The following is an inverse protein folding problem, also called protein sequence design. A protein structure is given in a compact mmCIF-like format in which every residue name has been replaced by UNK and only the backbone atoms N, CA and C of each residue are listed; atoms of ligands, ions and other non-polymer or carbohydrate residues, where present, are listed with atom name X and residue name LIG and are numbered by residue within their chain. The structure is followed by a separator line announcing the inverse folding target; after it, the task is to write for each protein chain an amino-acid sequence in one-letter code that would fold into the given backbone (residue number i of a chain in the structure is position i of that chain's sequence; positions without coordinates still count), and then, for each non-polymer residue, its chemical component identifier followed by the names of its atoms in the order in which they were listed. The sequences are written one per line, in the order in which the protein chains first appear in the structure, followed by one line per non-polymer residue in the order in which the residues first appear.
data_IF_036077576966
#
_entry.id   IF_036077576966
#
_cell.length_a   1.000
_cell.length_b   1.000
_cell.length_c   1.000
_cell.angle_alpha   90.00
_cell.angle_beta   90.00
_cell.angle_gamma   90.00
#
_symmetry.space_group_name_H-M   'P 1'
#
loop_
_entity.id
_entity.type
_entity.pdbx_description
1 polymer ?
#
# COMPACT_ATOMS: atom_id res chain seq x y z
N UNK A 1 -39.45 1.58 -5.08
CA UNK A 1 -40.53 2.38 -4.80
C UNK A 1 -41.79 1.22 -3.43
N UNK A 2 -42.59 1.05 -4.27
CA UNK A 2 -43.88 0.34 -4.08
C UNK A 2 -43.66 -1.20 -3.21
N UNK A 3 -42.41 -1.46 -3.31
CA UNK A 3 -42.64 -3.13 -3.30
C UNK A 3 -41.68 -3.37 -1.88
N UNK A 4 -41.52 -1.99 -1.10
CA UNK A 4 -40.88 -2.19 0.40
C UNK A 4 -41.34 -2.38 1.61
N UNK A 5 -42.92 -1.87 1.76
CA UNK A 5 -43.97 -1.08 2.56
C UNK A 5 -45.37 -1.86 2.61
N UNK A 6 -45.52 -3.39 2.84
CA UNK A 6 -46.97 -3.44 2.15
C UNK A 6 -47.59 -3.39 3.24
N UNK A 7 -47.72 -3.16 4.52
CA UNK A 7 -48.63 -3.01 5.31
C UNK A 7 -49.30 -1.20 5.15
N UNK A 8 -48.48 -0.40 4.96
CA UNK A 8 -48.66 1.41 4.55
C UNK A 8 -49.43 0.77 3.05
N UNK A 9 -49.18 -0.17 2.22
CA UNK A 9 -49.70 -0.15 0.94
C UNK A 9 -51.41 -0.70 1.38
N UNK A 10 -51.07 -1.71 2.12
CA UNK A 10 -52.45 -2.58 2.52
C UNK A 10 -53.21 -1.79 3.49
N UNK A 11 -53.00 -0.71 4.24
CA UNK A 11 -53.83 0.04 4.44
C UNK A 11 -53.98 1.64 3.63
N UNK A 12 -53.33 1.41 2.88
CA UNK A 12 -53.47 2.52 1.69
C UNK A 12 -54.69 2.09 0.61
N UNK A 13 -54.39 0.49 0.65
CA UNK A 13 -55.35 0.01 -0.45
C UNK A 13 -56.75 -0.27 0.06
N UNK A 14 -56.67 -0.58 1.47
CA UNK A 14 -57.85 -0.83 2.37
C UNK A 14 -58.52 -0.15 2.25
N UNK A 15 -58.29 1.57 2.91
CA UNK A 15 -58.10 3.12 2.29
C UNK A 15 -59.20 3.07 1.40
N UNK A 16 -58.73 3.03 0.60
CA UNK A 16 -58.81 3.15 -1.27
C UNK A 16 -60.38 2.37 -1.58
N UNK A 17 -60.30 0.94 -1.15
CA UNK A 17 -61.05 0.07 -1.97
C UNK A 17 -62.40 -0.21 -0.70
N UNK A 18 -62.40 0.50 0.92
CA UNK A 18 -63.49 0.86 1.22
C UNK A 18 -64.33 2.38 1.02
N UNK A 19 -63.77 3.20 0.15
CA UNK A 19 -64.49 4.32 -0.33
C UNK A 19 -64.00 5.59 0.69
N UNK A 20 -63.62 5.43 2.19
CA UNK A 20 -62.87 6.31 2.85
C UNK A 20 -61.24 6.81 2.53
N UNK A 21 -61.20 8.20 1.73
CA UNK A 21 -59.79 8.65 1.59
C UNK A 21 -58.87 8.97 3.06
N UNK A 22 -58.09 7.70 2.74
CA UNK A 22 -57.16 8.20 3.93
C UNK A 22 -57.06 10.11 4.29
N UNK A 23 -57.00 10.56 5.50
CA UNK A 23 -57.26 11.72 5.49
C UNK A 23 -55.59 12.16 4.82
N UNK A 24 -55.64 13.42 4.29
CA UNK A 24 -54.71 13.88 3.05
C UNK A 24 -53.02 14.04 4.41
N UNK A 25 -53.50 14.37 5.42
CA UNK A 25 -52.21 14.21 6.56
C UNK A 25 -51.41 13.42 6.57
N UNK A 26 -52.20 11.63 6.83
CA UNK A 26 -52.00 10.57 7.38
C UNK A 26 -51.05 9.85 6.18
N UNK A 27 -51.46 10.53 5.29
CA UNK A 27 -50.99 10.18 3.47
C UNK A 27 -49.75 10.79 3.49
N UNK A 28 -49.63 11.96 3.59
CA UNK A 28 -48.67 12.69 3.50
C UNK A 28 -47.19 12.46 4.64
N UNK A 29 -47.60 12.27 5.51
CA UNK A 29 -46.81 11.43 6.97
C UNK A 29 -46.32 10.54 6.88
N UNK A 30 -47.34 9.36 5.79
CA UNK A 30 -46.41 8.04 5.49
C UNK A 30 -45.35 8.15 4.00
N UNK A 31 -45.72 8.67 3.49
CA UNK A 31 -44.92 8.97 2.38
C UNK A 31 -43.67 10.14 2.57
N UNK A 32 -43.74 10.61 3.58
CA UNK A 32 -42.39 11.23 4.30
C UNK A 32 -41.35 10.36 4.93
N UNK A 33 -42.43 9.59 5.70
CA UNK A 33 -42.04 7.97 6.16
C UNK A 33 -41.05 7.48 5.78
N UNK A 34 -41.52 6.86 4.56
CA UNK A 34 -41.42 5.96 3.42
C UNK A 34 -39.79 6.65 2.68
N UNK A 35 -39.75 8.16 2.22
CA UNK A 35 -39.23 8.78 1.73
C UNK A 35 -37.73 8.79 2.78
N UNK A 36 -37.81 9.11 3.80
CA UNK A 36 -36.84 9.06 4.64
C UNK A 36 -36.06 7.68 4.91
N UNK A 37 -36.92 6.94 5.18
CA UNK A 37 -36.23 5.35 5.13
C UNK A 37 -35.90 4.96 4.04
N UNK A 38 -36.47 5.01 2.81
CA UNK A 38 -35.52 4.77 1.44
C UNK A 38 -34.50 5.51 1.21
N UNK A 39 -34.38 7.01 1.86
CA UNK A 39 -33.17 7.59 1.99
C UNK A 39 -31.93 6.99 2.87
N UNK A 40 -32.76 6.73 3.90
CA UNK A 40 -31.37 6.17 4.93
C UNK A 40 -31.08 4.52 4.77
N UNK A 41 -31.62 3.77 3.61
CA UNK A 41 -31.36 2.73 3.80
C UNK A 41 -30.19 2.49 2.86
N UNK A 42 -29.76 3.66 2.40
CA UNK A 42 -28.04 3.45 1.69
C UNK A 42 -27.18 4.36 2.61
N UNK A 43 -27.61 5.13 3.90
CA UNK A 43 -26.55 5.48 4.65
C UNK A 43 -26.04 4.41 5.36
N UNK A 44 -25.44 4.92 6.43
CA UNK A 44 -23.99 3.94 6.96
C UNK A 44 -24.62 2.91 8.30
N UNK A 45 -24.23 1.76 7.89
CA UNK A 45 -24.70 0.68 8.53
C UNK A 45 -24.51 0.47 9.86
N UNK A 46 -24.87 1.25 10.84
CA UNK A 46 -23.93 1.37 12.40
C UNK A 46 -25.23 0.98 13.06
N UNK A 47 -25.96 0.23 12.90
CA UNK A 47 -26.78 -0.80 14.12
C UNK A 47 -26.96 -2.29 13.95
N UNK A 48 -26.60 -2.77 15.03
CA UNK A 48 -26.16 -4.12 15.30
C UNK A 48 -27.35 -4.86 14.90
N UNK A 49 -27.34 -5.82 14.49
CA UNK A 49 -28.46 -6.95 14.46
C UNK A 49 -29.10 -7.37 15.40
N UNK A 50 -30.26 -7.59 15.85
CA UNK A 50 -31.41 -8.43 17.09
C UNK A 50 -30.43 -9.57 17.14
N UNK A 51 -30.37 -10.59 16.27
CA UNK A 51 -30.32 -11.83 16.45
C UNK A 51 -28.87 -12.68 16.00
N UNK A 52 -28.28 -12.94 16.51
CA UNK A 52 -26.82 -13.43 16.40
C UNK A 52 -26.31 -14.32 15.03
N UNK A 53 -27.72 -15.06 14.25
CA UNK A 53 -27.58 -15.69 13.36
C UNK A 53 -27.67 -14.35 12.00
N UNK A 54 -27.72 -13.72 12.06
CA UNK A 54 -27.87 -12.15 11.07
C UNK A 54 -26.50 -11.60 11.20
N UNK A 55 -25.30 -11.81 10.53
CA UNK A 55 -24.25 -10.90 10.14
C UNK A 55 -24.11 -9.47 10.15
N UNK A 56 -25.98 -9.32 9.27
CA UNK A 56 -25.52 -7.63 8.31
C UNK A 56 -25.89 -6.94 9.30
N UNK A 57 -25.24 -5.66 9.65
CA UNK A 57 -25.37 -4.46 10.37
C UNK A 57 -26.77 -3.90 9.38
N UNK A 58 -27.51 -3.01 10.23
CA UNK A 58 -28.45 -2.48 9.82
C UNK A 58 -28.43 -0.49 9.88
N UNK A 59 -28.93 -0.50 8.34
CA UNK A 59 -29.01 1.13 8.48
C UNK A 59 -29.87 1.81 8.81
N UNK A 60 -30.12 2.94 9.23
CA UNK A 60 -31.37 3.71 10.22
C UNK A 60 -32.63 3.42 9.11
N UNK A 61 -32.68 3.47 7.94
CA UNK A 61 -33.72 3.03 7.04
C UNK A 61 -34.29 1.71 6.90
N UNK A 62 -33.05 0.91 6.89
CA UNK A 62 -33.57 -0.55 7.56
C UNK A 62 -34.29 -1.24 8.78
N UNK A 63 -34.03 0.05 9.64
CA UNK A 63 -34.36 0.08 11.24
C UNK A 63 -36.00 0.50 11.46
N UNK A 64 -35.98 1.38 10.41
CA UNK A 64 -37.08 2.21 10.37
C UNK A 64 -38.21 1.07 9.53
N UNK A 65 -37.90 0.40 8.89
CA UNK A 65 -38.62 -0.63 7.88
C UNK A 65 -38.78 -1.65 8.98
N UNK A 66 -38.71 -2.33 9.47
CA UNK A 66 -38.48 -3.25 10.70
C UNK A 66 -39.38 -2.81 11.57
N UNK A 67 -39.16 -1.97 12.19
CA UNK A 67 -40.16 -1.02 12.52
C UNK A 67 -41.75 -1.19 12.52
N UNK A 68 -41.77 -0.98 10.88
CA UNK A 68 -43.21 -1.01 10.16
C UNK A 68 -43.78 -2.11 9.88
N UNK A 69 -42.76 -3.15 9.92
CA UNK A 69 -43.64 -4.52 9.77
C UNK A 69 -43.37 -5.21 8.79
N UNK A 70 -42.07 -5.84 8.44
CA UNK A 70 -41.99 -6.97 7.84
C UNK A 70 -40.58 -7.66 7.77
N UNK A 71 -39.67 -6.98 8.56
CA UNK A 71 -38.36 -7.05 8.49
C UNK A 71 -38.32 -8.67 9.90
N UNK A 72 -37.25 -9.15 9.49
CA UNK A 72 -36.96 -10.40 10.38
C UNK A 72 -36.40 -10.16 11.72
N UNK A 73 -36.46 -8.82 12.20
CA UNK A 73 -35.82 -8.16 13.04
C UNK A 73 -36.74 -7.97 14.50
N UNK A 74 -36.57 -7.20 15.11
CA UNK A 74 -37.44 -7.24 16.67
C UNK A 74 -37.78 -6.00 16.58
N UNK A 75 -38.93 -5.48 16.43
CA UNK A 75 -39.44 -4.03 15.95
C UNK A 75 -39.73 -3.00 17.22
N UNK A 76 -39.01 -3.50 18.40
CA UNK A 76 -39.15 -2.72 19.88
C UNK A 76 -37.71 -2.33 20.18
N UNK A 77 -36.72 -2.81 19.61
CA UNK A 77 -35.16 -2.52 19.41
C UNK A 77 -35.00 -1.55 18.17
N UNK A 78 -35.73 -1.77 17.18
CA UNK A 78 -35.59 -0.87 15.91
C UNK A 78 -35.92 0.46 16.34
N UNK A 79 -37.50 0.21 16.94
CA UNK A 79 -37.77 1.69 17.82
C UNK A 79 -37.08 2.10 18.58
N UNK A 80 -36.62 1.80 19.52
CA UNK A 80 -35.40 2.12 20.21
C UNK A 80 -34.03 2.83 19.39
N UNK A 81 -33.65 1.89 18.48
CA UNK A 81 -32.50 2.53 18.30
C UNK A 81 -33.01 3.80 17.42
N UNK A 82 -34.04 4.09 16.47
CA UNK A 82 -34.43 5.22 16.24
C UNK A 82 -34.38 6.36 17.10
N UNK A 83 -35.32 6.04 18.22
CA UNK A 83 -35.36 7.37 19.22
C UNK A 83 -34.38 7.93 19.52
N UNK A 84 -33.16 6.63 19.56
CA UNK A 84 -31.65 6.95 19.81
C UNK A 84 -30.94 8.03 18.78
N UNK A 85 -31.42 7.51 17.71
CA UNK A 85 -30.96 8.22 16.60
C UNK A 85 -31.24 9.88 16.63
N UNK A 86 -32.71 9.48 16.71
CA UNK A 86 -33.23 11.04 16.82
C UNK A 86 -33.10 11.79 18.22
N UNK A 87 -32.38 11.38 19.10
CA UNK A 87 -32.17 12.17 20.54
C UNK A 87 -31.00 12.67 20.24
N UNK A 88 -30.08 11.71 19.52
CA UNK A 88 -28.49 12.55 18.92
C UNK A 88 -28.80 13.60 17.97
N UNK A 89 -29.70 13.45 17.38
CA UNK A 89 -29.61 14.24 15.75
C UNK A 89 -30.44 15.35 16.00
N UNK A 90 -31.44 15.79 17.17
CA UNK A 90 -31.95 16.52 17.50
C UNK A 90 -30.80 17.66 18.49
N UNK A 91 -30.05 16.86 19.21
CA UNK A 91 -29.25 17.43 19.93
C UNK A 91 -27.73 17.96 19.30
N UNK A 92 -27.74 17.88 18.02
CA UNK A 92 -26.79 18.30 17.08
C UNK A 92 -26.89 20.38 16.87
N UNK A 93 -28.61 20.61 17.05
CA UNK A 93 -28.86 21.75 17.22
C UNK A 93 -29.01 23.00 18.43
N UNK A 94 -28.80 22.40 19.69
CA UNK A 94 -28.41 22.32 21.17
C UNK A 94 -26.86 23.20 21.69
N UNK A 95 -26.17 22.41 21.80
CA UNK A 95 -24.94 22.61 22.42
C UNK A 95 -23.80 21.71 21.96
N UNK A 96 -22.84 21.78 21.87
CA UNK A 96 -21.79 20.95 21.61
C UNK A 96 -21.73 19.75 23.30
N UNK A 97 -21.86 20.31 24.37
CA UNK A 97 -21.71 19.32 25.03
C UNK A 97 -22.65 18.70 25.50
N UNK A 98 -24.38 18.62 25.16
CA UNK A 98 -25.37 17.98 24.89
C UNK A 98 -25.29 16.73 23.89
N UNK A 99 -24.59 17.73 22.54
CA UNK A 99 -24.71 16.62 21.40
C UNK A 99 -23.77 15.65 21.80
N UNK A 100 -22.40 16.00 22.26
CA UNK A 100 -21.14 15.06 22.69
C UNK A 100 -21.50 14.08 23.41
N UNK A 101 -22.65 14.21 24.30
CA UNK A 101 -23.50 13.67 25.80
C UNK A 101 -24.57 12.60 25.02
N UNK A 102 -25.13 12.87 24.34
CA UNK A 102 -25.98 12.10 23.44
C UNK A 102 -25.25 10.82 22.90
N UNK A 103 -24.32 11.99 21.90
CA UNK A 103 -23.21 10.48 21.01
C UNK A 103 -23.14 9.49 21.45
N UNK A 104 -22.28 9.96 22.70
CA UNK A 104 -21.68 9.15 23.65
C UNK A 104 -22.57 7.98 24.54
N UNK A 105 -23.68 8.02 24.80
CA UNK A 105 -24.44 7.12 25.27
C UNK A 105 -25.04 6.33 23.74
N UNK A 106 -25.14 6.85 22.52
CA UNK A 106 -25.43 6.01 21.61
C UNK A 106 -24.76 5.33 21.26
N UNK A 107 -23.45 5.55 21.23
CA UNK A 107 -22.44 4.84 21.16
C UNK A 107 -21.62 3.57 22.30
N UNK A 108 -22.11 4.11 22.94
CA UNK A 108 -21.50 3.07 24.40
C UNK A 108 -22.66 1.92 24.33
N UNK A 109 -24.29 2.38 23.86
CA UNK A 109 -25.11 1.44 23.65
C UNK A 109 -24.56 0.20 22.31
N UNK A 110 -24.34 0.74 21.37
CA UNK A 110 -23.90 -0.14 19.90
C UNK A 110 -22.58 -0.91 20.41
N UNK A 111 -21.77 -0.07 20.73
CA UNK A 111 -20.58 -0.70 21.22
C UNK A 111 -20.67 -2.11 22.41
N UNK A 112 -21.50 -1.95 23.17
CA UNK A 112 -21.91 -3.24 24.31
C UNK A 112 -22.75 -3.97 23.61
N UNK A 113 -23.63 -3.66 22.73
CA UNK A 113 -24.54 -4.64 21.63
C UNK A 113 -23.36 -5.39 20.80
N UNK A 114 -22.46 -4.81 19.76
CA UNK A 114 -21.51 -5.53 19.20
C UNK A 114 -20.66 -6.10 19.78
N UNK A 115 -20.44 -6.01 21.12
CA UNK A 115 -19.15 -6.58 21.99
C UNK A 115 -19.81 -7.75 22.43
N UNK A 116 -21.26 -7.67 22.74
CA UNK A 116 -21.80 -9.27 23.47
C UNK A 116 -22.38 -10.06 22.24
N UNK A 117 -21.54 -9.85 20.79
CA UNK A 117 -21.50 -10.59 19.73
C UNK A 117 -20.34 -11.08 19.17
N UNK A 118 -19.13 -10.37 19.76
CA UNK A 118 -17.74 -10.38 19.29
C UNK A 118 -17.26 -9.25 18.26
N UNK A 119 -18.68 -8.52 18.23
CA UNK A 119 -17.91 -8.05 16.18
C UNK A 119 -17.42 -6.60 16.95
N UNK A 120 -17.55 -6.09 18.07
CA UNK A 120 -16.51 -4.91 18.42
C UNK A 120 -15.34 -5.06 18.60
N UNK A 121 -14.64 -6.47 18.85
CA UNK A 121 -13.26 -6.70 19.51
C UNK A 121 -12.04 -5.54 18.62
N UNK A 122 -12.35 -5.18 17.10
CA UNK A 122 -11.73 -4.30 16.80
C UNK A 122 -11.68 -3.39 16.15
N UNK A 123 -12.52 -2.77 16.43
CA UNK A 123 -13.30 -1.43 16.60
C UNK A 123 -12.06 -0.59 17.50
N UNK A 124 -12.03 -0.17 18.77
CA UNK A 124 -11.05 0.33 19.52
C UNK A 124 -10.04 0.51 18.65
N UNK A 125 -9.19 -0.71 18.09
CA UNK A 125 -7.76 -0.44 17.33
C UNK A 125 -7.93 -0.03 15.91
N UNK A 126 -8.72 0.11 15.71
CA UNK A 126 -9.07 1.05 14.15
C UNK A 126 -9.11 1.95 14.38
N UNK A 127 -10.16 2.60 15.58
CA UNK A 127 -10.12 3.93 15.73
C UNK A 127 -9.10 4.57 16.52
N UNK A 128 -8.06 3.95 17.45
CA UNK A 128 -6.80 4.24 17.59
C UNK A 128 -5.98 4.22 16.37
N UNK A 129 -5.92 3.51 15.53
CA UNK A 129 -4.72 3.44 14.00
C UNK A 129 -5.15 5.18 13.45
N UNK A 130 -6.51 5.00 13.01
CA UNK A 130 -7.01 6.60 12.47
C UNK A 130 -6.44 7.66 13.48
N UNK A 131 -6.32 7.55 14.62
CA UNK A 131 -6.67 8.78 15.41
C UNK A 131 -5.08 9.53 15.49
N UNK A 132 -3.83 8.43 15.40
CA UNK A 132 -2.70 8.57 15.72
C UNK A 132 -1.57 8.76 14.69
N UNK A 133 -1.76 8.51 13.46
CA UNK A 133 -1.18 9.38 12.22
C UNK A 133 -0.10 8.66 11.66
N UNK A 134 0.29 7.40 12.23
CA UNK A 134 1.31 6.35 12.65
C UNK A 134 2.19 7.06 11.39
N UNK A 135 2.22 7.54 9.81
CA UNK A 135 2.82 7.26 8.89
C UNK A 135 3.14 8.68 8.97
N UNK A 136 2.33 9.43 9.40
CA UNK A 136 2.98 10.92 9.37
C UNK A 136 4.06 11.21 10.24
N UNK A 137 3.83 10.58 11.43
CA UNK A 137 5.25 10.32 12.54
C UNK A 137 6.84 9.79 11.93
N UNK A 138 6.19 8.76 11.68
CA UNK A 138 7.31 8.13 10.31
C UNK A 138 8.19 8.79 9.69
N UNK A 139 6.99 9.67 8.67
CA UNK A 139 7.80 10.87 7.57
C UNK A 139 8.36 11.51 8.34
N UNK A 140 8.13 12.43 9.77
CA UNK A 140 8.66 12.92 10.03
C UNK A 140 10.28 12.51 10.50
N UNK A 141 10.13 11.16 11.37
CA UNK A 141 11.65 10.76 11.87
C UNK A 141 12.36 10.02 10.63
N UNK A 142 12.21 9.90 9.53
CA UNK A 142 13.01 9.88 8.12
C UNK A 142 12.94 11.21 7.51
N UNK A 143 12.88 12.33 7.92
CA UNK A 143 12.82 13.58 7.56
C UNK A 143 14.04 13.62 8.40
N UNK A 144 14.01 14.10 9.62
CA UNK A 144 15.43 13.78 10.56
C UNK A 144 16.22 13.03 10.07
N UNK A 145 15.99 11.72 10.03
CA UNK A 145 16.92 10.91 9.62
C UNK A 145 17.68 11.04 8.35
N UNK A 146 17.48 11.81 7.57
CA UNK A 146 17.75 12.66 6.15
C UNK A 146 18.73 13.53 6.28
N UNK A 147 18.29 14.65 7.43
CA UNK A 147 18.66 15.50 7.76
C UNK A 147 20.41 15.52 8.67
N UNK A 148 20.10 14.43 9.10
CA UNK A 148 21.35 14.15 10.33
C UNK A 148 21.76 13.19 8.85
N UNK A 149 21.67 12.36 8.58
CA UNK A 149 22.71 11.73 7.19
C UNK A 149 23.76 12.93 6.38
N UNK A 150 22.53 13.85 5.86
CA UNK A 150 23.77 14.96 5.58
C UNK A 150 24.74 15.57 6.53
N UNK A 151 24.52 15.96 7.58
CA UNK A 151 25.22 15.71 8.57
C UNK A 151 26.56 14.82 8.69
N UNK A 152 25.90 13.84 8.85
CA UNK A 152 27.00 12.71 9.06
C UNK A 152 28.16 11.99 7.44
N UNK A 153 27.50 12.72 5.87
CA UNK A 153 28.48 12.53 4.81
C UNK A 153 29.57 13.65 4.88
N UNK A 154 29.01 14.97 5.45
CA UNK A 154 29.83 16.23 5.55
C UNK A 154 30.89 16.13 6.74
N UNK A 155 30.55 15.86 7.90
CA UNK A 155 31.37 15.71 9.02
C UNK A 155 32.48 13.98 8.42
N UNK A 156 32.38 13.18 7.56
CA UNK A 156 32.91 12.03 7.49
C UNK A 156 33.06 11.17 8.94
N UNK A 157 34.38 10.67 8.35
CA UNK A 157 35.04 9.65 9.62
C UNK A 157 35.77 10.63 11.61
N UNK A 158 35.25 11.57 11.23
CA UNK A 158 35.34 12.31 12.76
C UNK A 158 34.52 11.87 13.89
N UNK A 159 35.26 11.92 14.75
CA UNK A 159 34.41 11.66 16.43
C UNK A 159 32.75 12.38 16.22
N UNK A 160 32.65 13.24 16.00
CA UNK A 160 30.93 14.08 16.05
C UNK A 160 30.39 13.55 14.65
N UNK A 161 31.19 13.02 13.44
CA UNK A 161 30.25 12.03 12.57
C UNK A 161 29.82 10.93 12.91
N UNK A 162 30.42 9.93 14.11
CA UNK A 162 30.35 8.54 14.41
C UNK A 162 28.99 8.75 15.31
N UNK A 163 28.63 10.28 15.91
CA UNK A 163 27.49 10.56 16.66
C UNK A 163 26.54 10.77 15.73
N UNK A 164 26.49 11.50 14.53
CA UNK A 164 25.70 11.68 13.29
C UNK A 164 25.15 10.44 12.81
N UNK A 165 26.22 9.40 12.72
CA UNK A 165 25.78 7.95 12.28
C UNK A 165 25.11 7.36 13.52
N UNK A 166 25.14 7.40 14.24
CA UNK A 166 24.09 6.44 15.51
C UNK A 166 22.66 7.47 15.70
N UNK A 167 22.94 8.92 15.57
CA UNK A 167 21.80 9.62 15.66
C UNK A 167 20.85 9.28 14.57
N UNK A 168 21.38 9.08 13.19
CA UNK A 168 20.90 8.94 11.67
C UNK A 168 20.14 7.19 12.13
N UNK A 169 20.90 6.80 12.28
CA UNK A 169 20.61 4.76 12.51
C UNK A 169 19.42 5.16 13.22
N UNK A 170 19.36 5.88 14.57
CA UNK A 170 18.50 5.48 15.79
C UNK A 170 16.78 6.18 15.17
N UNK A 171 17.00 7.28 14.24
CA UNK A 171 16.00 8.34 13.36
C UNK A 171 15.52 7.22 12.74
N UNK A 172 15.92 6.33 11.51
CA UNK A 172 15.54 5.97 10.83
C UNK A 172 15.43 4.22 11.26
N UNK A 173 15.61 3.95 12.67
CA UNK A 173 14.69 2.29 13.05
C UNK A 173 14.10 3.17 13.62
N UNK A 174 13.70 4.21 14.31
CA UNK A 174 12.60 4.76 14.71
C UNK A 174 11.27 4.83 13.16
N UNK A 175 11.49 5.61 12.57
CA UNK A 175 10.55 5.49 11.20
C UNK A 175 10.40 4.11 10.69
N UNK A 176 10.97 3.39 10.41
CA UNK A 176 10.61 1.93 10.26
C UNK A 176 9.69 1.45 11.32
N UNK A 177 9.62 1.49 12.36
CA UNK A 177 9.46 0.77 13.81
C UNK A 177 7.63 1.39 13.68
N UNK A 178 7.30 2.78 13.45
CA UNK A 178 6.07 3.63 13.27
C UNK A 178 5.85 3.48 11.99
N UNK A 179 6.46 2.28 10.96
CA UNK A 179 5.75 1.56 9.72
C UNK A 179 5.15 0.61 10.13
N UNK A 180 6.16 -0.15 11.09
CA UNK A 180 5.82 -1.40 11.21
C UNK A 180 4.33 -1.63 12.09
N UNK A 181 4.30 -0.78 12.82
CA UNK A 181 3.38 -0.61 14.08
C UNK A 181 2.26 -0.70 13.46
N UNK A 182 1.77 0.78 12.66
CA UNK A 182 0.44 0.56 12.01
C UNK A 182 0.57 -0.75 10.54
N UNK A 183 1.21 -1.04 9.92
CA UNK A 183 1.30 -2.51 9.02
C UNK A 183 0.88 -3.36 10.37
N UNK A 184 1.30 -4.21 11.02
CA UNK A 184 0.86 -5.26 11.88
C UNK A 184 -0.83 -4.47 12.83
N UNK A 185 -1.11 -3.69 12.99
CA UNK A 185 -2.33 -3.11 13.23
C UNK A 185 -3.62 -3.72 12.29
N UNK A 186 -2.90 -3.32 11.27
CA UNK A 186 -3.72 -3.03 9.78
C UNK A 186 -4.05 -4.69 9.67
N UNK A 187 -3.04 -5.55 9.42
CA UNK A 187 -3.32 -7.10 9.37
C UNK A 187 -4.11 -7.75 10.46
N UNK A 188 -4.14 -6.99 12.24
CA UNK A 188 -5.14 -7.33 13.13
C UNK A 188 -6.25 -6.90 12.83
N UNK A 189 -6.70 -5.87 12.09
CA UNK A 189 -7.77 -5.38 11.96
C UNK A 189 -8.48 -6.18 10.79
N UNK A 190 -7.35 -6.20 9.66
CA UNK A 190 -8.42 -6.86 8.15
C UNK A 190 -8.32 -8.57 8.62
N UNK A 191 -7.57 -8.91 9.27
CA UNK A 191 -7.68 -10.33 9.75
C UNK A 191 -6.32 -10.37 8.97
N UNK A 192 -5.71 -10.36 7.56
CA UNK A 192 -4.81 -10.72 6.65
C UNK A 192 -3.52 -9.76 6.75
N UNK A 193 -2.67 -9.87 5.71
CA UNK A 193 -1.57 -9.20 5.09
C UNK A 193 -1.85 -7.92 4.63
N UNK A 194 -1.26 -6.98 4.75
CA UNK A 194 -2.07 -5.26 4.09
C UNK A 194 -1.23 -5.49 2.43
N UNK A 195 -1.35 -6.06 1.66
CA UNK A 195 -0.94 -6.00 -0.09
C UNK A 195 -2.46 -5.99 -0.74
N UNK A 196 -3.90 -5.76 0.07
CA UNK A 196 -5.11 -5.66 -0.66
C UNK A 196 -4.90 -4.82 -1.56
N UNK A 197 -5.08 -3.79 -1.84
CA UNK A 197 -4.68 -2.49 -2.32
C UNK A 197 -3.43 -1.91 -2.43
N UNK A 198 -3.18 -0.11 -3.80
CA UNK A 198 -1.83 0.30 -4.17
C UNK A 198 -1.34 0.52 -2.42
N UNK A 199 -2.21 1.36 -1.66
CA UNK A 199 -1.90 2.29 -0.79
C UNK A 199 -1.05 1.35 0.45
N UNK A 200 -1.96 0.27 0.44
CA UNK A 200 -1.26 -1.15 1.63
C UNK A 200 0.04 -1.39 0.90
N UNK A 201 0.33 -1.96 -0.30
CA UNK A 201 1.56 -2.33 -1.30
C UNK A 201 2.45 -1.33 -1.18
N UNK A 202 2.38 -0.20 -1.02
CA UNK A 202 3.73 0.57 -1.16
C UNK A 202 4.04 1.04 0.12
N UNK A 203 2.85 1.12 0.89
CA UNK A 203 3.66 1.23 2.46
C UNK A 203 4.34 0.25 2.40
N UNK A 204 4.29 -1.18 2.76
CA UNK A 204 4.47 -2.31 2.73
C UNK A 204 6.07 -2.64 2.11
N UNK A 205 5.92 -2.13 0.68
CA UNK A 205 6.94 -1.97 -0.14
C UNK A 205 8.28 -0.94 0.57
N UNK A 206 7.85 0.48 1.05
CA UNK A 206 8.49 1.55 1.85
C UNK A 206 9.12 0.78 3.15
N UNK A 207 8.66 0.28 4.22
CA UNK A 207 9.04 -0.33 4.90
C UNK A 207 10.02 -1.35 4.86
N UNK A 208 9.63 -2.12 3.70
CA UNK A 208 10.70 -3.61 3.62
C UNK A 208 11.84 -2.55 2.91
N UNK A 209 11.92 -2.06 1.74
CA UNK A 209 13.13 -1.41 1.24
C UNK A 209 13.81 -0.31 2.82
N UNK A 210 13.43 0.29 3.47
CA UNK A 210 14.04 0.96 4.41
C UNK A 210 14.37 -0.67 5.13
N UNK A 211 13.80 -1.75 5.80
CA UNK A 211 14.07 -2.66 5.75
C UNK A 211 15.76 -3.52 5.89
N UNK A 212 15.73 -3.86 4.24
CA UNK A 212 16.67 -4.00 4.00
C UNK A 212 17.66 -2.96 3.30
N UNK A 213 17.69 -2.25 3.20
CA UNK A 213 18.51 -0.74 2.98
C UNK A 213 19.31 -0.98 4.62
N UNK A 214 18.64 -1.11 5.45
CA UNK A 214 19.38 -1.02 7.14
C UNK A 214 20.30 -2.44 7.30
N UNK A 215 19.37 -3.35 6.20
CA UNK A 215 20.41 -4.60 6.62
C UNK A 215 21.78 -4.55 5.66
N UNK A 216 21.24 -3.96 4.67
CA UNK A 216 22.76 -4.00 3.59
C UNK A 216 23.74 -3.00 4.22
N UNK A 217 23.18 -1.70 4.87
CA UNK A 217 23.92 -1.10 5.83
C UNK A 217 24.58 -1.55 7.09
N UNK A 218 24.04 -2.67 7.42
CA UNK A 218 24.33 -3.95 8.84
C UNK A 218 25.80 -4.59 7.95
N UNK A 219 25.83 -4.92 6.87
CA UNK A 219 26.79 -5.82 6.28
C UNK A 219 27.83 -4.72 5.75
N UNK A 220 27.84 -3.79 5.26
CA UNK A 220 28.76 -3.15 4.50
C UNK A 220 29.63 -2.65 6.03
N UNK A 221 28.78 -1.96 6.79
CA UNK A 221 29.16 -0.40 7.98
C UNK A 221 30.14 1.10 7.05
N UNK A 222 28.97 1.33 5.93
CA UNK A 222 30.07 2.37 5.29
C UNK A 222 29.37 3.35 5.48
N UNK A 223 28.03 3.72 5.87
CA UNK A 223 27.42 4.70 5.93
C UNK A 223 26.60 5.24 5.06
N UNK A 224 26.65 4.72 3.70
CA UNK A 224 26.67 5.71 2.53
C UNK A 224 24.75 4.90 2.33
N UNK A 225 24.44 3.32 2.58
CA UNK A 225 23.39 3.28 2.45
C UNK A 225 21.72 3.87 3.53
N UNK A 226 23.04 3.46 4.72
CA UNK A 226 22.19 4.76 6.30
C UNK A 226 21.36 5.89 5.57
N UNK A 227 22.41 6.53 4.98
CA UNK A 227 21.85 7.82 4.95
C UNK A 227 20.82 7.92 3.44
N UNK A 228 20.61 6.76 2.35
CA UNK A 228 19.75 6.85 1.29
C UNK A 228 18.95 6.14 2.19
N UNK A 229 18.78 5.55 3.02
CA UNK A 229 17.53 4.54 3.65
C UNK A 229 17.06 5.40 3.93
N UNK A 230 16.73 6.68 5.22
CA UNK A 230 15.63 7.88 5.24
C UNK A 230 14.40 8.39 4.01
N UNK A 231 15.85 8.98 3.13
CA UNK A 231 15.09 9.53 2.32
C UNK A 231 14.40 8.76 0.75
N UNK A 232 14.76 7.20 1.25
CA UNK A 232 13.96 6.28 0.67
C UNK A 232 12.64 6.07 1.30
N UNK A 233 12.47 5.98 2.41
CA UNK A 233 11.41 6.21 3.51
C UNK A 233 11.05 7.46 3.81
N UNK A 234 11.14 8.33 3.43
CA UNK A 234 10.17 9.86 2.89
C UNK A 234 9.39 9.65 1.36
N UNK A 235 10.74 9.57 0.79
CA UNK A 235 9.63 9.65 -0.56
C UNK A 235 8.24 8.14 -0.86
N UNK A 236 8.85 7.45 -0.63
CA UNK A 236 7.21 5.92 -0.10
C UNK A 236 6.34 6.08 0.43
N UNK A 237 6.60 6.54 1.27
CA UNK A 237 6.08 7.39 2.76
C UNK A 237 4.43 8.54 1.46
N UNK A 238 5.65 9.42 1.17
CA UNK A 238 4.86 10.69 0.41
C UNK A 238 3.99 10.10 -0.67
N UNK A 239 4.36 9.46 -1.67
CA UNK A 239 3.57 8.53 -2.44
C UNK A 239 2.82 7.60 -1.73
N UNK A 240 2.55 6.88 -0.69
CA UNK A 240 1.34 6.60 -0.48
C UNK A 240 0.28 7.34 -0.03
N UNK A 241 0.94 8.50 1.15
CA UNK A 241 -0.37 9.38 0.81
C UNK A 241 -0.36 10.11 -0.11
N UNK A 242 -0.13 10.30 -1.19
CA UNK A 242 -0.88 11.12 -2.61
C UNK A 242 -1.68 9.88 -3.03
N UNK A 243 -1.53 8.86 -2.71
CA UNK A 243 -2.83 8.00 -3.15
C UNK A 243 -4.31 7.69 -2.07
N UNK A 244 -3.93 7.62 -0.94
CA UNK A 244 -4.96 8.31 0.04
C UNK A 244 -5.68 9.48 -0.41
N UNK A 245 -4.90 10.45 -0.25
CA UNK A 245 -5.58 11.93 -0.49
C UNK A 245 -6.49 11.40 -1.81
N UNK A 246 -5.18 11.13 -2.78
CA UNK A 246 -6.26 10.57 -4.11
C UNK A 246 -7.50 10.10 -4.53
N UNK A 247 -7.20 9.02 -3.69
CA UNK A 247 -8.48 8.21 -3.73
C UNK A 247 -9.76 8.75 -2.61
N UNK A 248 -9.76 9.59 -1.59
CA UNK A 248 -10.47 10.01 -0.75
C UNK A 248 -11.32 8.86 -0.15
N UNK A 249 -10.78 7.26 -0.14
CA UNK A 249 -11.72 6.36 0.39
C UNK A 249 -11.17 6.10 1.42
N UNK A 250 -12.20 5.19 2.32
CA UNK A 250 -11.20 4.18 3.21
C UNK A 250 -10.48 3.30 2.38
N UNK A 251 -9.19 2.97 2.87
CA UNK A 251 -8.22 1.88 2.25
C UNK A 251 -8.16 0.54 3.02
N UNK A 252 -9.32 -0.21 3.77
CA UNK A 252 -9.40 -1.38 4.14
C UNK A 252 -10.49 -1.38 3.70
N UNK A 253 -10.45 -1.44 2.52
CA UNK A 253 -11.66 -2.20 1.69
C UNK A 253 -11.29 -3.82 2.32
N UNK A 254 -13.21 -4.41 2.35
CA UNK A 254 -13.07 -5.95 1.71
C UNK A 254 -12.26 -6.70 0.42
N UNK A 255 -11.98 -7.65 0.71
CA UNK A 255 -11.21 -8.35 -0.51
C UNK A 255 -12.42 -8.80 -1.41
N UNK A 256 -12.20 -9.27 -2.46
CA UNK A 256 -12.81 -10.02 -3.32
C UNK A 256 -13.21 -10.67 -3.16
N UNK A 257 -13.98 -11.49 -2.95
CA UNK A 257 -14.55 -13.09 -2.40
C UNK A 257 -13.52 -14.34 -3.12
N UNK A 258 -12.76 -14.45 -4.09
CA UNK A 258 -11.98 -15.31 -4.58
C UNK A 258 -10.16 -14.98 -4.11
N UNK A 259 -10.09 -13.70 -3.38
CA UNK A 259 -8.80 -13.12 -2.51
C UNK A 259 -8.57 -13.58 -1.15
N UNK A 260 -10.16 -13.86 -0.71
CA UNK A 260 -10.41 -14.35 1.11
C UNK A 260 -9.55 -16.04 1.18
N UNK A 261 -8.85 -16.69 0.14
CA UNK A 261 -8.02 -17.88 0.44
C UNK A 261 -6.89 -17.41 1.09
N UNK A 262 -6.56 -17.35 2.28
CA UNK A 262 -5.81 -16.75 3.33
C UNK A 262 -4.10 -17.25 3.07
N UNK A 263 -4.05 -18.64 3.27
CA UNK A 263 -2.84 -19.56 3.36
C UNK A 263 -2.29 -19.59 1.83
N UNK A 264 -2.63 -19.95 1.48
CA UNK A 264 -1.80 -19.52 -0.18
C UNK A 264 -1.65 -18.30 -1.01
N UNK A 265 -1.96 -17.69 -0.46
CA UNK A 265 -2.30 -16.42 -1.37
C UNK A 265 -0.83 -15.38 -0.88
N UNK A 266 -1.64 -15.17 0.85
CA UNK A 266 -0.81 -14.81 2.17
C UNK A 266 0.65 -14.97 1.95
N UNK A 267 1.26 -16.02 1.46
CA UNK A 267 3.25 -16.39 1.24
C UNK A 267 3.21 -15.96 0.04
N UNK A 268 2.30 -16.21 -0.75
CA UNK A 268 2.21 -16.08 -2.15
C UNK A 268 3.24 -14.14 -2.59
N UNK A 269 2.18 -13.41 -2.17
CA UNK A 269 2.16 -12.03 -2.12
C UNK A 269 3.46 -11.60 -1.40
N UNK A 270 2.99 -11.94 -0.34
CA UNK A 270 4.78 -11.16 0.66
C UNK A 270 5.36 -11.57 0.41
N UNK A 271 6.10 -13.09 -0.09
CA UNK A 271 7.24 -13.17 -0.89
C UNK A 271 7.81 -12.72 -2.25
N UNK A 272 6.81 -12.56 -3.26
CA UNK A 272 6.94 -11.85 -4.31
C UNK A 272 7.20 -9.91 -3.94
N UNK A 273 6.44 -9.60 -2.71
CA UNK A 273 6.69 -8.30 -3.07
C UNK A 273 8.04 -7.90 -2.08
N UNK A 274 8.42 -9.09 -1.42
CA UNK A 274 9.95 -8.90 -0.95
C UNK A 274 10.53 -8.56 -1.86
N UNK A 275 10.35 -9.59 -2.98
CA UNK A 275 11.15 -9.62 -4.29
C UNK A 275 11.16 -8.67 -5.08
N UNK A 276 10.24 -7.46 -5.16
CA UNK A 276 9.88 -6.78 -6.28
C UNK A 276 10.67 -5.63 -5.54
N UNK A 277 10.24 -5.59 -3.54
CA UNK A 277 11.26 -4.32 -2.98
C UNK A 277 12.58 -4.09 -3.14
N UNK A 278 13.46 -5.36 -3.15
CA UNK A 278 15.03 -5.49 -3.40
C UNK A 278 15.35 -4.96 -4.80
N UNK A 279 14.44 -5.98 -5.85
CA UNK A 279 13.81 -5.56 -7.52
C UNK A 279 14.28 -3.70 -7.50
N UNK A 280 13.74 -3.16 -7.12
CA UNK A 280 13.39 -1.65 -6.79
C UNK A 280 14.71 -1.01 -6.30
N UNK A 281 14.92 -1.63 -4.91
CA UNK A 281 16.07 -1.25 -4.47
C UNK A 281 17.42 -1.09 -5.42
N UNK A 282 18.01 -2.01 -5.80
CA UNK A 282 18.68 -2.53 -6.95
C UNK A 282 18.77 -1.47 -7.92
N UNK A 283 17.61 -0.74 -8.55
CA UNK A 283 17.39 -0.17 -9.72
C UNK A 283 17.39 1.55 -9.07
N UNK A 284 17.56 1.71 -7.89
CA UNK A 284 17.50 3.36 -7.06
C UNK A 284 19.09 3.20 -6.77
N UNK A 285 19.75 1.74 -6.19
CA UNK A 285 21.04 2.25 -6.19
C UNK A 285 21.62 2.25 -7.04
N UNK A 286 21.72 1.52 -8.33
CA UNK A 286 21.87 1.59 -10.02
C UNK A 286 21.86 3.23 -10.45
N UNK A 287 20.44 3.41 -10.23
CA UNK A 287 20.88 5.08 -10.64
C UNK A 287 21.46 6.08 -9.93
N UNK A 288 21.40 5.78 -8.43
CA UNK A 288 22.72 6.68 -8.00
C UNK A 288 24.18 6.23 -8.22
N UNK A 289 24.31 4.97 -8.90
CA UNK A 289 25.87 5.00 -9.25
C UNK A 289 25.94 5.09 -10.47
N UNK A 290 25.17 5.21 -11.49
CA UNK A 290 25.11 5.84 -12.88
C UNK A 290 25.26 7.32 -12.42
N UNK A 291 24.49 8.14 -12.14
CA UNK A 291 24.96 9.83 -11.68
C UNK A 291 25.84 9.86 -11.20
N UNK A 292 26.26 9.49 -10.07
CA UNK A 292 27.82 9.37 -9.33
C UNK A 292 29.12 9.21 -10.14
N UNK A 293 29.08 7.99 -11.12
CA UNK A 293 30.28 7.73 -12.12
C UNK A 293 29.82 8.51 -12.69
N UNK A 294 28.65 8.99 -13.65
CA UNK A 294 28.55 9.37 -14.89
C UNK A 294 28.75 11.45 -14.72
N UNK A 295 29.17 11.82 -13.55
CA UNK A 295 29.37 13.24 -12.81
C UNK A 295 30.59 13.28 -11.97
N UNK A 296 31.22 12.36 -12.02
CA UNK A 296 32.53 11.89 -11.61
C UNK A 296 32.36 12.49 -9.81
N UNK A 297 31.61 12.13 -9.39
CA UNK A 297 31.30 12.23 -8.04
C UNK A 297 31.67 11.59 -6.69
N UNK A 298 32.18 10.33 -7.67
CA UNK A 298 33.21 9.61 -6.68
C UNK A 298 34.82 9.75 -6.92
N UNK A 299 35.05 10.73 -7.17
CA UNK A 299 36.88 11.30 -7.57
C UNK A 299 37.57 9.78 -7.88
N UNK A 300 36.91 8.70 -8.70
CA UNK A 300 37.45 7.66 -8.96
C UNK A 300 37.41 6.39 -8.20
N UNK A 301 37.04 6.41 -6.91
CA UNK A 301 37.30 5.51 -5.85
C UNK A 301 36.72 4.05 -6.64
N UNK A 302 37.39 3.08 -6.80
CA UNK A 302 37.31 2.19 -6.87
C UNK A 302 36.30 1.19 -6.12
N UNK A 303 37.37 1.52 -4.84
CA UNK A 303 36.14 0.71 -3.52
C UNK A 303 35.21 0.71 -3.28
N UNK A 304 34.25 2.27 -3.54
CA UNK A 304 32.89 2.14 -3.89
C UNK A 304 32.29 1.90 -4.65
N UNK A 305 32.87 2.06 -6.20
CA UNK A 305 32.25 1.40 -7.39
C UNK A 305 31.82 -0.10 -6.86
N UNK A 306 33.31 -0.70 -6.60
CA UNK A 306 33.07 -2.41 -5.95
C UNK A 306 32.00 -2.42 -5.26
N UNK A 307 31.67 -2.02 -4.35
CA UNK A 307 30.95 -2.31 -3.18
C UNK A 307 29.72 -1.65 -3.76
N UNK A 308 29.09 -1.00 -4.36
CA UNK A 308 27.50 -0.86 -5.15
C UNK A 308 27.73 -1.84 -6.16
N UNK A 309 28.28 -1.92 -6.85
CA UNK A 309 28.17 -3.31 -7.63
C UNK A 309 28.15 -4.75 -7.05
N UNK A 310 28.66 -5.09 -5.75
CA UNK A 310 28.57 -6.12 -4.56
C UNK A 310 26.98 -6.23 -4.62
N UNK A 311 26.41 -4.84 -3.86
CA UNK A 311 25.40 -4.62 -3.02
C UNK A 311 24.05 -5.14 -4.11
N UNK A 312 24.12 -4.07 -5.65
CA UNK A 312 23.18 -4.57 -6.77
C UNK A 312 23.34 -5.87 -6.96
N UNK A 313 24.47 -6.46 -7.16
CA UNK A 313 24.97 -8.11 -7.48
C UNK A 313 23.80 -9.10 -6.41
N UNK A 314 23.99 -8.90 -4.98
CA UNK A 314 22.84 -9.67 -4.38
C UNK A 314 22.06 -9.10 -4.29
N UNK A 315 21.22 -7.81 -4.17
CA UNK A 315 19.60 -7.34 -4.33
C UNK A 315 19.16 -8.05 -5.97
N UNK A 316 19.72 -8.24 -6.92
CA UNK A 316 19.26 -8.86 -7.73
C UNK A 316 19.42 -10.60 -7.90
N UNK A 317 20.65 -11.27 -7.44
CA UNK A 317 20.16 -12.49 -6.71
C UNK A 317 19.26 -13.22 -5.36
N UNK A 318 18.58 -11.44 -4.79
CA UNK A 318 17.49 -12.08 -3.33
C UNK A 318 16.00 -11.89 -4.32
N UNK A 319 16.32 -11.16 -5.11
CA UNK A 319 15.24 -10.57 -6.16
C UNK A 319 14.61 -12.10 -7.20
N UNK A 320 15.55 -12.34 -7.72
CA UNK A 320 15.62 -13.70 -8.43
C UNK A 320 14.87 -15.22 -7.87
N UNK A 321 15.91 -14.75 -6.58
CA UNK A 321 15.40 -15.50 -5.58
C UNK A 321 13.44 -16.00 -5.13
N UNK A 322 13.21 -14.64 -4.39
CA UNK A 322 11.82 -14.22 -4.30
C UNK A 322 11.08 -14.25 -4.99
N UNK A 323 11.32 -13.40 -6.39
CA UNK A 323 10.51 -13.56 -7.71
C UNK A 323 9.81 -15.29 -7.76
N UNK A 324 10.75 -16.16 -7.93
CA UNK A 324 11.37 -17.61 -8.74
C UNK A 324 9.72 -17.86 -7.50
N UNK A 325 10.57 -18.17 -6.10
CA UNK A 325 9.64 -18.58 -5.15
C UNK A 325 8.09 -18.40 -5.08
N UNK A 326 7.95 -17.15 -5.09
CA UNK A 326 6.81 -16.30 -5.09
C UNK A 326 5.97 -16.75 -6.18
N UNK A 327 6.36 -16.70 -7.66
CA UNK A 327 6.05 -16.99 -9.13
C UNK A 327 5.14 -18.73 -8.71
N UNK A 328 6.45 -19.52 -8.18
CA UNK A 328 5.74 -20.49 -8.01
C UNK A 328 4.67 -20.48 -6.83
N UNK A 329 4.64 -20.45 -6.02
CA UNK A 329 3.49 -20.05 -4.99
C UNK A 329 2.25 -19.85 -4.96
N UNK A 330 2.43 -18.49 -6.30
CA UNK A 330 1.60 -17.84 -6.90
C UNK A 330 0.31 -19.42 -8.09
N UNK A 331 1.24 -20.06 -8.73
CA UNK A 331 0.71 -21.10 -9.36
C UNK A 331 0.07 -21.89 -8.48
N UNK A 332 0.54 -22.28 -7.44
CA UNK A 332 -0.28 -23.50 -6.50
C UNK A 332 -0.80 -22.65 -6.14
N UNK A 333 -1.25 -20.97 -5.14
CA UNK A 333 -2.96 -20.67 -5.26
C UNK A 333 -4.14 -20.62 -6.48
N UNK A 334 -3.31 -20.73 -7.47
CA UNK A 334 -3.80 -20.62 -8.24
C UNK A 334 -4.53 -21.83 -8.67
N UNK A 335 -3.96 -22.63 -8.58
CA UNK A 335 -4.46 -23.91 -8.87
C UNK A 335 -5.33 -24.53 -8.20
N UNK A 336 -5.66 -23.74 -6.75
CA UNK A 336 -6.43 -24.07 -5.46
C UNK A 336 -7.53 -23.12 -5.84
N UNK A 337 -7.14 -22.15 -6.44
CA UNK A 337 -7.99 -21.19 -6.65
C UNK A 337 -9.26 -21.17 -7.38
N UNK A 338 -8.54 -21.58 -8.89
CA UNK A 338 -9.17 -21.59 -10.74
C UNK A 338 -8.93 -22.51 -11.31
N UNK A 339 -8.39 -24.01 -10.28
CA UNK A 339 -8.11 -25.15 -10.90
C UNK A 339 -7.13 -25.14 -11.57
N UNK A 340 -6.28 -24.00 -12.12
CA UNK A 340 -5.07 -24.45 -13.55
C UNK A 340 -4.09 -23.40 -12.66
N UNK A 341 -2.65 -24.44 -12.41
CA UNK A 341 -1.46 -23.77 -12.18
C UNK A 341 -0.94 -21.86 -12.78
N UNK A 342 -0.98 -22.18 -13.96
CA UNK A 342 -0.82 -20.95 -14.99
C UNK A 342 -1.84 -20.88 -16.20
N UNK A 343 -1.86 -19.67 -16.79
CA UNK A 343 -2.89 -19.68 -18.00
C UNK A 343 -2.72 -18.37 -18.63
N UNK A 344 -0.90 -17.42 -18.70
CA UNK A 344 -0.48 -16.93 -19.16
C UNK A 344 -0.75 -15.33 -19.06
N UNK A 345 -1.99 -14.75 -18.19
CA UNK A 345 -1.88 -13.50 -18.24
C UNK A 345 -1.54 -12.95 -17.63
N UNK A 346 -1.28 -11.32 -17.81
CA UNK A 346 -0.35 -10.27 -17.98
C UNK A 346 0.32 -10.25 -16.29
N UNK A 347 -0.38 -10.83 -15.15
CA UNK A 347 0.11 -10.86 -13.88
C UNK A 347 1.19 -11.73 -13.70
N UNK A 348 0.69 -13.11 -14.29
CA UNK A 348 1.67 -14.16 -14.32
C UNK A 348 2.95 -13.98 -15.01
N UNK A 349 2.80 -13.06 -16.61
CA UNK A 349 3.44 -12.72 -17.47
C UNK A 349 4.73 -11.53 -16.68
N UNK A 350 4.52 -10.85 -16.04
CA UNK A 350 4.91 -10.01 -15.54
C UNK A 350 6.02 -10.54 -14.78
N UNK A 351 5.17 -11.79 -13.47
CA UNK A 351 6.05 -11.99 -12.58
C UNK A 351 7.37 -13.25 -13.01
N UNK A 352 6.66 -13.93 -14.55
CA UNK A 352 7.93 -14.28 -15.18
C UNK A 352 8.94 -13.57 -16.17
N UNK A 353 8.73 -13.01 -16.36
CA UNK A 353 9.85 -11.56 -16.77
C UNK A 353 10.52 -11.58 -15.76
N UNK A 354 10.08 -10.67 -14.61
CA UNK A 354 11.45 -10.33 -13.88
C UNK A 354 12.21 -12.14 -13.54
N UNK A 355 11.83 -12.85 -13.34
CA UNK A 355 12.45 -14.11 -13.35
C UNK A 355 13.75 -14.08 -14.00
N UNK A 356 13.29 -14.26 -15.44
CA UNK A 356 14.15 -14.17 -16.65
C UNK A 356 14.67 -13.34 -16.65
N UNK A 357 14.48 -11.90 -16.58
CA UNK A 357 15.42 -10.57 -16.71
C UNK A 357 16.32 -11.12 -15.75
N UNK A 358 16.15 -11.24 -14.54
CA UNK A 358 17.55 -11.24 -13.25
C UNK A 358 17.90 -12.52 -13.16
N UNK A 359 17.29 -13.36 -14.21
CA UNK A 359 18.27 -14.47 -14.57
C UNK A 359 19.40 -14.29 -15.33
N UNK A 360 18.95 -13.58 -16.53
CA UNK A 360 19.73 -12.92 -17.59
C UNK A 360 21.18 -12.51 -17.01
N UNK A 361 20.99 -11.45 -16.16
CA UNK A 361 21.67 -10.08 -15.55
C UNK A 361 22.67 -10.82 -14.72
N UNK A 362 22.36 -12.48 -13.86
CA UNK A 362 23.52 -13.28 -13.17
C UNK A 362 24.37 -13.88 -14.02
N UNK A 363 23.51 -14.02 -15.05
CA UNK A 363 24.63 -15.31 -15.85
C UNK A 363 24.97 -13.87 -16.94
N UNK A 364 24.70 -13.27 -17.39
CA UNK A 364 25.61 -12.43 -18.48
C UNK A 364 26.84 -12.05 -17.50
N UNK A 365 26.96 -11.42 -16.03
CA UNK A 365 27.88 -11.41 -15.33
C UNK A 365 28.45 -12.35 -15.10
N UNK A 366 27.93 -13.51 -14.77
CA UNK A 366 29.24 -14.42 -14.26
C UNK A 366 29.87 -14.86 -15.74
N UNK A 367 29.29 -14.71 -16.82
CA UNK A 367 30.38 -15.22 -18.36
C UNK A 367 30.50 -14.05 -18.52
N UNK A 368 30.91 -12.81 -17.96
CA UNK A 368 31.51 -11.82 -18.12
C UNK A 368 31.66 -10.93 -19.49
N UNK A 369 30.35 -10.91 -19.59
CA UNK A 369 29.57 -10.03 -21.05
C UNK A 369 29.14 -8.68 -20.52
N UNK A 370 29.01 -8.68 -19.25
CA UNK A 370 28.66 -7.50 -18.40
C UNK A 370 29.40 -6.64 -17.55
N UNK A 371 29.85 -6.14 -17.46
CA UNK A 371 31.07 -5.28 -16.56
C UNK A 371 30.06 -4.57 -15.39
N UNK A 372 30.60 -3.55 -15.18
CA UNK A 372 29.88 -2.59 -13.73
C UNK A 372 28.82 -1.49 -14.82
N UNK A 373 29.21 -1.40 -15.13
CA UNK A 373 28.28 -0.21 -15.98
C UNK A 373 27.11 -1.04 -16.54
N UNK A 374 27.30 -2.40 -17.46
CA UNK A 374 26.42 -3.59 -17.64
C UNK A 374 25.16 -3.64 -16.43
N UNK A 375 25.56 -4.42 -15.66
CA UNK A 375 24.67 -4.64 -14.39
C UNK A 375 24.06 -3.66 -13.94
N UNK A 376 24.89 -2.02 -13.36
CA UNK A 376 23.95 -1.14 -13.32
C UNK A 376 22.54 -0.47 -14.57
N UNK A 377 23.21 -0.72 -15.48
CA UNK A 377 22.10 -0.46 -16.33
C UNK A 377 21.05 -1.61 -16.73
N UNK A 378 21.25 -2.83 -16.70
CA UNK A 378 20.69 -3.95 -16.33
C UNK A 378 19.48 -3.61 -15.27
N UNK A 379 20.55 -3.17 -14.14
CA UNK A 379 19.43 -3.30 -12.97
C UNK A 379 18.55 -2.19 -12.78
N UNK A 380 19.01 -0.88 -13.13
CA UNK A 380 17.99 0.10 -13.75
C UNK A 380 16.34 -0.30 -14.44
N UNK A 381 17.01 -1.09 -15.53
CA UNK A 381 15.93 -1.72 -16.36
C UNK A 381 14.94 -2.59 -15.05
N UNK A 382 15.47 -3.69 -14.64
CA UNK A 382 14.70 -4.39 -13.59
C UNK A 382 13.74 -3.63 -13.24
N UNK A 383 14.04 -1.96 -12.41
CA UNK A 383 12.76 -1.57 -11.75
C UNK A 383 11.68 -1.18 -13.00
N UNK A 384 12.06 -1.15 -14.22
CA UNK A 384 11.08 -0.48 -15.14
C UNK A 384 9.98 -2.31 -15.46
N UNK A 385 11.03 -3.46 -15.26
CA UNK A 385 10.29 -4.77 -15.25
C UNK A 385 9.58 -5.07 -13.97
N UNK A 386 9.64 -4.51 -12.80
CA UNK A 386 9.13 -5.17 -11.71
C UNK A 386 8.08 -3.96 -11.34
N UNK A 387 8.05 -2.54 -11.99
CA UNK A 387 6.61 -1.41 -12.15
C UNK A 387 5.75 -2.36 -12.90
N UNK A 388 6.17 -2.45 -14.44
CA UNK A 388 5.61 -3.35 -15.16
C UNK A 388 4.77 -4.08 -14.48
N UNK A 389 4.98 -5.44 -14.27
CA UNK A 389 4.49 -6.67 -13.36
C UNK A 389 3.82 -6.37 -11.58
N UNK A 390 4.27 -5.29 -11.00
CA UNK A 390 3.44 -5.20 -9.48
C UNK A 390 2.71 -4.46 -10.23
N UNK A 391 2.54 -3.12 -11.31
CA UNK A 391 1.51 -1.60 -11.48
C UNK A 391 1.04 -1.81 -12.65
N UNK A 392 1.83 -1.64 -13.76
CA UNK A 392 0.63 -1.58 -14.96
C UNK A 392 -0.09 -2.57 -15.34
N UNK A 393 -0.03 -3.89 -15.37
CA UNK A 393 -0.60 -5.35 -15.58
C UNK A 393 -1.74 -4.61 -15.21
N UNK A 394 -2.29 -4.49 -13.77
CA UNK A 394 -3.48 -3.67 -13.63
C UNK A 394 -4.33 -2.96 -14.10
N UNK A 395 -3.80 -2.50 -14.96
CA UNK A 395 -4.14 -1.29 -16.27
C UNK A 395 -4.86 -1.92 -17.93
N UNK A 396 -4.53 -3.14 -17.93
CA UNK A 396 -4.12 -3.87 -19.02
C UNK A 396 -6.23 -4.50 -19.03
N UNK A 397 -6.51 -4.74 -17.87
CA UNK A 397 -8.30 -4.88 -17.74
C UNK A 397 -8.53 -6.37 -18.35
N UNK A 398 -7.20 -7.48 -18.24
CA UNK A 398 -7.53 -8.62 -19.07
C UNK A 398 -6.82 -9.50 -17.92
N UNK A 399 -7.53 -10.75 -17.97
CA UNK A 399 -7.19 -12.11 -17.57
C UNK A 399 -8.17 -11.64 -15.80
N UNK A 400 -7.85 -13.66 -15.09
CA UNK A 400 -8.54 -13.40 -14.28
C UNK A 400 -8.23 -12.00 -12.62
N UNK A 401 -6.83 -11.89 -13.28
CA UNK A 401 -6.59 -10.97 -12.34
C UNK A 401 -6.61 -9.49 -12.10
N UNK A 402 -7.93 -9.21 -12.99
CA UNK A 402 -8.49 -7.95 -13.34
C UNK A 402 -9.21 -7.51 -12.25
N UNK A 403 -8.92 -7.69 -10.88
CA UNK A 403 -9.26 -7.04 -9.65
C UNK A 403 -8.59 -6.25 -9.26
N UNK A 404 -7.70 -5.66 -10.11
CA UNK A 404 -6.17 -5.16 -9.52
C UNK A 404 -6.38 -3.85 -8.84
N UNK A 405 -5.76 -2.80 -8.46
CA UNK A 405 -5.73 -1.17 -8.43
C UNK A 405 -5.72 -0.39 -9.41
N UNK A 406 -6.93 0.87 -9.81
CA UNK A 406 -6.76 1.22 -10.99
C UNK A 406 -6.21 2.74 -11.14
N UNK A 407 -6.10 2.90 -9.95
CA UNK A 407 -5.67 4.51 -9.79
C UNK A 407 -4.39 4.60 -9.46
N UNK A 408 -3.94 6.16 -10.17
CA UNK A 408 -2.51 6.63 -10.68
C UNK A 408 -1.59 6.12 -12.12
N UNK A 409 -2.29 5.87 -13.01
CA UNK A 409 -2.16 5.63 -14.22
C UNK A 409 -1.40 6.47 -15.03
N UNK A 410 -1.37 7.88 -14.78
CA UNK A 410 -0.71 8.99 -15.39
C UNK A 410 1.23 8.76 -14.36
N UNK A 411 0.92 8.36 -13.29
CA UNK A 411 1.90 8.20 -12.54
C UNK A 411 3.07 6.90 -12.83
N UNK A 412 2.84 5.94 -13.44
CA UNK A 412 3.49 5.16 -13.85
C UNK A 412 4.25 5.68 -15.66
N UNK A 413 3.21 6.60 -16.49
CA UNK A 413 4.72 7.42 -17.28
C UNK A 413 5.55 8.13 -16.72
N UNK A 414 5.37 8.98 -15.75
CA UNK A 414 6.13 9.84 -15.38
C UNK A 414 7.40 8.88 -14.65
N UNK A 415 7.02 7.33 -13.97
CA UNK A 415 8.06 6.45 -13.24
C UNK A 415 8.94 5.77 -15.24
N UNK A 416 8.45 5.65 -15.91
CA UNK A 416 9.52 4.87 -16.86
C UNK A 416 9.82 5.60 -17.62
N UNK A 417 9.25 7.14 -17.46
CA UNK A 417 10.19 8.72 -18.32
C UNK A 417 11.32 8.51 -17.40
N UNK A 418 11.43 8.71 -16.32
CA UNK A 418 12.64 8.93 -14.90
C UNK A 418 13.59 7.36 -15.35
N UNK A 419 13.10 6.26 -15.62
CA UNK A 419 13.94 5.53 -15.85
C UNK A 419 14.60 5.24 -17.21
N UNK A 420 14.11 5.82 -17.97
CA UNK A 420 14.17 5.91 -19.70
C UNK A 420 15.63 7.17 -19.74
N UNK A 421 15.26 8.20 -18.78
CA UNK A 421 16.03 9.58 -18.52
C UNK A 421 17.18 8.70 -17.78
N UNK A 422 17.23 8.00 -16.77
CA UNK A 422 18.82 7.66 -16.16
C UNK A 422 19.33 6.62 -17.45
N UNK A 423 18.67 5.94 -17.78
CA UNK A 423 19.28 5.30 -18.98
C UNK A 423 20.39 6.22 -19.97
N UNK A 424 19.26 6.80 -20.73
CA UNK A 424 20.04 7.64 -21.61
C UNK A 424 21.16 8.60 -20.89
N UNK A 425 20.97 8.66 -19.73
CA UNK A 425 22.29 9.79 -19.07
C UNK A 425 22.93 9.12 -19.22
N UNK A 426 23.07 7.55 -18.42
CA UNK A 426 23.96 6.75 -18.12
C UNK A 426 24.79 6.13 -19.50
N UNK A 427 24.08 6.25 -20.34
CA UNK A 427 24.58 5.59 -22.35
C UNK A 427 25.53 7.02 -22.66
N UNK A 428 25.19 8.01 -22.28
CA UNK A 428 26.13 9.41 -22.39
C UNK A 428 27.20 9.18 -21.75
N UNK A 429 27.08 9.40 -20.33
CA UNK A 429 28.47 8.71 -19.33
C UNK A 429 29.28 8.20 -19.30
N UNK A 430 28.78 7.21 -20.29
CA UNK A 430 29.59 5.76 -20.43
C UNK A 430 30.59 6.12 -21.38
N UNK A 431 29.71 6.50 -22.54
CA UNK A 431 30.17 6.71 -24.18
C UNK A 431 31.25 8.24 -23.78
N UNK A 432 31.16 9.52 -22.93
CA UNK A 432 32.11 9.98 -22.13
C UNK A 432 32.99 9.74 -21.81
N UNK A 433 33.12 8.70 -20.53
CA UNK A 433 34.30 7.60 -20.15
C UNK A 433 34.81 6.77 -21.05
N UNK A 434 34.34 6.46 -21.89
CA UNK A 434 35.19 5.69 -22.92
C UNK A 434 35.97 6.54 -23.58
N UNK A 435 35.43 7.78 -24.43
CA UNK A 435 35.86 8.65 -25.72
C UNK A 435 37.45 9.09 -24.36
N UNK A 436 37.49 9.68 -23.55
CA UNK A 436 38.28 10.28 -22.66
C UNK A 436 39.08 9.34 -22.02
N UNK A 437 38.99 7.86 -21.94
CA UNK A 437 40.21 6.45 -21.72
C UNK A 437 40.88 6.77 -23.54
N UNK A 438 40.31 6.62 -24.16
CA UNK A 438 40.74 6.51 -25.36
C UNK A 438 41.50 7.37 -25.58
N UNK A 439 41.21 8.77 -25.48
CA UNK A 439 42.18 10.09 -26.11
C UNK A 439 43.50 9.89 -25.09
N UNK A 440 43.60 9.08 -23.81
CA UNK A 440 44.43 9.55 -22.63
C UNK A 440 45.79 7.94 -23.15
N UNK A 441 44.65 6.90 -23.94
CA UNK A 441 45.85 5.85 -24.16
C UNK A 441 46.24 6.51 -25.61
N UNK A 442 45.73 7.09 -26.39
CA UNK A 442 46.48 7.90 -27.81
C UNK A 442 47.38 8.39 -27.26
N UNK A 443 47.48 9.54 -25.80
CA UNK A 443 48.65 10.17 -25.57
C UNK A 443 49.45 10.09 -24.67
N UNK A 444 49.78 8.83 -24.29
CA UNK A 444 50.48 8.41 -23.55
C UNK A 444 52.24 7.85 -24.84
N UNK A 445 52.61 8.12 -24.34
CA UNK A 445 54.05 7.59 -25.29
C UNK A 445 54.38 5.52 -25.02
N UNK A 446 54.74 5.05 -26.16
CA UNK A 446 55.14 3.97 -25.76
C UNK A 446 56.36 4.14 -24.61
N UNK A 447 56.24 2.91 -23.73
CA UNK A 447 57.24 2.64 -22.69
C UNK A 447 58.69 2.64 -23.33
N UNK A 448 59.76 3.51 -22.86
CA UNK A 448 60.90 3.50 -22.97
C UNK A 448 61.65 2.21 -23.54
N UNK A 449 62.16 1.09 -24.36
CA UNK A 449 62.78 0.39 -23.76
C UNK A 449 64.22 0.23 -23.04
N UNK A 450 64.29 -0.09 -21.81
CA UNK A 450 65.09 0.29 -21.03
C UNK A 450 65.92 -1.13 -21.64
N UNK A 451 67.02 -0.50 -21.87
CA UNK A 451 68.30 -1.17 -22.60
C UNK A 451 69.81 -1.48 -21.85
#
# INVERSE_FOLDING_TARGET
VMMTAPQIREQLAHSQGHGQEMAPHLKALLEQVLDAANFSKFGLFILPPPDAKNPIWQSAGNAIMDAMGEGKGDPNLAISDIKQLETTARAMGADESTFRDKLRVLRDDLAKRADARGEYRHVPLEADYYHKNWFLYAMVFFIIGTILALAMWTLGNSKVGKGFYWATLAATVTGLIYCIIPIVKRCIIMQRPPVGNLYDTIIFIGATVVFIALLVEWMTRRGFVLGIAPILGTVLIVLARRYELGDAKDNMDPLVAVLDSNYWLTIHVMTITLGYSAGLLSAFLSFIYLLMRGLDLDEGDRELRRIFTRVVYGMICFTLFLSLVGTVLGGIWANDSWGRFWGWDPKENGALMIVLWTLAILHARLGGYIRDWGIHFASVFTGAVVIFSWWHVNFLGVGLHNYGFTAGKNSIWVAYGMIGAAMIFGVVAMAVEHQAKQAKRLNTPPPVPEF
#
